data_IF_477308710765
#
_entry.id   IF_477308710765
#
_cell.length_a   1.000
_cell.length_b   1.000
_cell.length_c   1.000
_cell.angle_alpha   90.00
_cell.angle_beta   90.00
_cell.angle_gamma   90.00
#
_symmetry.space_group_name_H-M   'P 1'
#
loop_
_entity.id
_entity.type
_entity.pdbx_description
1 polymer ?
#
# COMPACT_ATOMS: atom_id res chain seq x y z
N UNK A 1 -24.98 -14.61 17.02
CA UNK A 1 -23.36 -14.43 15.74
C UNK A 1 -23.91 -15.04 14.87
N UNK A 2 -24.66 -16.71 15.03
CA UNK A 2 -24.95 -17.04 13.66
C UNK A 2 -26.16 -16.37 12.75
N UNK A 3 -27.10 -15.98 13.59
CA UNK A 3 -28.03 -15.02 13.00
C UNK A 3 -27.05 -13.53 12.11
N UNK A 4 -26.06 -13.47 12.63
CA UNK A 4 -25.52 -12.27 12.05
C UNK A 4 -24.76 -12.45 11.10
N UNK A 5 -23.89 -13.44 10.81
CA UNK A 5 -23.26 -14.36 9.95
C UNK A 5 -24.12 -14.81 8.63
N UNK A 6 -25.50 -14.73 9.25
CA UNK A 6 -26.39 -15.15 7.77
C UNK A 6 -26.47 -13.76 6.80
N UNK A 7 -27.01 -12.88 8.21
CA UNK A 7 -27.63 -11.79 7.04
C UNK A 7 -26.38 -10.62 5.87
N UNK A 8 -25.23 -10.95 7.13
CA UNK A 8 -24.15 -10.58 6.51
C UNK A 8 -23.41 -11.67 4.97
N UNK A 9 -23.86 -12.45 4.71
CA UNK A 9 -23.41 -13.50 3.78
C UNK A 9 -21.88 -13.97 4.23
N UNK A 10 -22.05 -14.19 5.74
CA UNK A 10 -20.52 -14.96 5.68
C UNK A 10 -20.18 -16.59 5.86
N UNK A 11 -19.77 -17.30 4.96
CA UNK A 11 -19.68 -18.63 4.90
C UNK A 11 -18.05 -18.82 4.74
N UNK A 12 -17.40 -18.28 5.14
CA UNK A 12 -15.64 -18.67 5.33
C UNK A 12 -15.41 -19.17 6.57
N UNK A 13 -14.80 -20.64 6.02
CA UNK A 13 -13.97 -20.97 7.37
C UNK A 13 -13.34 -20.65 8.67
N UNK A 14 -12.71 -19.16 7.76
CA UNK A 14 -11.27 -18.75 8.55
C UNK A 14 -12.26 -17.25 8.81
N UNK A 15 -13.20 -16.95 8.68
CA UNK A 15 -13.90 -15.74 9.17
C UNK A 15 -14.74 -15.65 10.19
N UNK A 16 -14.22 -15.85 11.66
CA UNK A 16 -14.71 -15.97 12.89
C UNK A 16 -15.27 -14.76 13.45
N UNK A 17 -16.99 -15.08 13.44
CA UNK A 17 -17.80 -14.18 15.09
C UNK A 17 -17.29 -14.04 16.32
N UNK A 18 -16.85 -13.44 17.26
CA UNK A 18 -16.24 -13.52 18.35
C UNK A 18 -17.05 -12.38 19.14
N UNK A 19 -17.45 -12.62 20.64
CA UNK A 19 -17.88 -11.92 21.26
C UNK A 19 -17.20 -11.86 22.43
N UNK A 20 -17.05 -10.98 23.59
CA UNK A 20 -15.99 -11.12 24.40
C UNK A 20 -17.08 -10.76 26.15
N UNK A 21 -16.60 -11.57 26.91
CA UNK A 21 -17.15 -10.91 27.79
C UNK A 21 -17.16 -9.35 28.29
N UNK A 22 -18.04 -8.59 29.49
CA UNK A 22 -18.17 -7.38 29.80
C UNK A 22 -16.33 -6.77 30.40
N UNK A 23 -15.65 -8.14 31.13
CA UNK A 23 -14.94 -8.00 31.85
C UNK A 23 -13.27 -7.46 31.58
N UNK A 24 -13.73 -8.14 29.95
CA UNK A 24 -12.16 -8.22 28.96
C UNK A 24 -12.39 -7.17 27.94
N UNK A 25 -13.92 -6.17 28.05
CA UNK A 25 -14.27 -5.23 26.78
C UNK A 25 -13.10 -4.02 27.18
N UNK A 26 -12.95 -3.47 28.46
CA UNK A 26 -11.98 -2.32 28.58
C UNK A 26 -10.46 -2.72 27.78
N UNK A 27 -10.05 -3.52 28.79
CA UNK A 27 -8.52 -3.99 27.90
C UNK A 27 -8.43 -4.22 26.72
N UNK A 28 -9.54 -4.70 25.85
CA UNK A 28 -9.35 -5.36 24.58
C UNK A 28 -9.24 -3.96 23.69
N UNK A 29 -10.55 -2.84 24.27
CA UNK A 29 -10.96 -1.80 23.67
C UNK A 29 -9.79 -0.67 23.54
N UNK A 30 -8.69 -1.13 24.72
CA UNK A 30 -7.37 0.28 24.89
C UNK A 30 -6.09 -0.55 23.88
N UNK A 31 -6.23 -1.99 23.93
CA UNK A 31 -5.12 -2.44 23.48
C UNK A 31 -5.10 -2.21 21.75
N UNK A 32 -6.46 -2.46 20.94
CA UNK A 32 -6.66 -1.91 19.61
C UNK A 32 -7.24 -0.47 19.37
N UNK A 33 -7.09 0.32 20.33
CA UNK A 33 -7.36 2.05 20.46
C UNK A 33 -8.92 1.74 19.74
N UNK A 34 -9.78 1.34 20.12
CA UNK A 34 -11.57 0.82 19.48
C UNK A 34 -11.67 2.27 20.42
N UNK A 35 -12.94 2.91 19.92
CA UNK A 35 -13.64 3.85 20.68
C UNK A 35 -15.28 3.60 20.54
N UNK A 36 -16.21 3.81 21.82
CA UNK A 36 -17.52 3.74 21.33
C UNK A 36 -18.17 4.38 22.75
N UNK A 37 -19.15 4.69 22.12
CA UNK A 37 -19.87 5.89 23.19
C UNK A 37 -21.33 5.07 23.17
N UNK A 38 -21.88 4.78 24.18
CA UNK A 38 -23.55 4.22 23.80
C UNK A 38 -24.46 5.50 23.96
N UNK A 39 -25.39 5.44 23.35
CA UNK A 39 -26.30 6.10 22.97
C UNK A 39 -28.48 5.54 22.88
N UNK A 40 -29.03 6.49 22.92
CA UNK A 40 -30.46 6.15 23.14
C UNK A 40 -31.23 5.30 22.22
N UNK A 41 -30.28 5.09 20.77
CA UNK A 41 -30.16 3.79 19.93
C UNK A 41 -29.66 2.88 19.77
N UNK A 42 -28.81 2.41 20.44
CA UNK A 42 -27.77 1.80 20.55
C UNK A 42 -26.26 2.30 21.06
N UNK A 43 -25.35 1.96 20.32
CA UNK A 43 -23.73 2.36 20.18
C UNK A 43 -23.37 3.09 19.10
N UNK A 44 -22.88 4.99 19.20
CA UNK A 44 -21.80 5.15 18.67
C UNK A 44 -20.08 4.59 18.52
N UNK A 45 -19.83 4.34 17.23
CA UNK A 45 -18.79 3.45 17.51
C UNK A 45 -17.19 4.01 16.24
N UNK A 46 -16.17 3.87 16.13
CA UNK A 46 -15.17 3.98 15.09
C UNK A 46 -15.34 3.09 14.30
N UNK A 47 -15.77 3.18 12.83
CA UNK A 47 -15.48 2.26 12.18
C UNK A 47 -13.74 1.89 11.69
N UNK A 48 -13.44 1.05 12.41
CA UNK A 48 -12.09 0.36 12.30
C UNK A 48 -12.15 -1.18 11.52
N UNK A 49 -11.15 -1.56 11.21
CA UNK A 49 -10.44 -2.57 11.36
C UNK A 49 -9.28 -2.58 11.46
N UNK A 50 -8.27 -3.48 12.18
CA UNK A 50 -7.31 -3.39 13.20
C UNK A 50 -6.17 -5.15 12.23
N UNK A 51 -5.36 -5.01 11.46
CA UNK A 51 -4.58 -5.97 11.16
C UNK A 51 -3.71 -6.21 12.03
N UNK A 52 -3.20 -7.26 12.85
CA UNK A 52 -2.26 -7.83 14.06
C UNK A 52 -1.09 -8.54 13.26
N UNK A 53 -0.40 -8.69 13.55
CA UNK A 53 1.02 -9.54 13.29
C UNK A 53 0.86 -10.92 13.96
N UNK A 54 1.67 -11.81 13.98
CA UNK A 54 1.90 -13.08 14.34
C UNK A 54 2.17 -13.15 15.91
N UNK A 55 2.71 -11.95 16.31
CA UNK A 55 3.34 -11.80 17.43
C UNK A 55 2.37 -11.11 18.60
N UNK A 56 0.98 -10.68 17.70
CA UNK A 56 -0.38 -10.31 18.76
C UNK A 56 -0.30 -8.80 18.19
N UNK A 57 1.06 -7.92 17.87
CA UNK A 57 1.07 -6.77 18.00
C UNK A 57 0.58 -6.01 16.40
N UNK A 58 -0.38 -5.21 17.21
CA UNK A 58 -1.14 -4.25 16.33
C UNK A 58 -0.27 -3.50 14.74
N UNK A 59 -0.20 -4.51 13.89
CA UNK A 59 0.68 -4.12 12.53
C UNK A 59 -0.12 -2.78 11.97
N UNK A 60 -1.18 -2.50 11.55
CA UNK A 60 -1.91 -1.49 11.00
C UNK A 60 -3.46 -1.29 11.04
N UNK A 61 -3.98 0.15 11.53
CA UNK A 61 -5.15 0.52 11.74
C UNK A 61 -5.86 1.12 10.13
N UNK A 62 -6.79 0.23 9.86
CA UNK A 62 -7.79 0.91 8.70
C UNK A 62 -8.98 1.40 9.14
N UNK A 63 -9.49 2.18 8.76
CA UNK A 63 -11.21 3.64 9.64
C UNK A 63 -11.69 3.71 8.20
N UNK A 64 -13.06 4.02 8.65
CA UNK A 64 -13.91 4.23 7.68
C UNK A 64 -14.52 3.40 6.90
N UNK A 65 -15.35 3.60 6.45
CA UNK A 65 -16.55 2.55 5.77
C UNK A 65 -15.87 2.35 3.99
N UNK A 66 -15.32 3.02 3.83
CA UNK A 66 -14.80 3.61 2.19
C UNK A 66 -13.31 3.63 2.50
N UNK A 67 -12.16 3.39 2.19
CA UNK A 67 -11.08 3.11 2.41
C UNK A 67 -10.23 2.27 0.80
N UNK A 68 -9.21 2.83 0.39
CA UNK A 68 -8.69 2.66 -0.53
C UNK A 68 -7.78 1.02 0.12
N UNK A 69 -8.14 0.27 -1.03
CA UNK A 69 -7.77 -1.43 -1.30
C UNK A 69 -6.42 -1.25 -0.74
N UNK A 70 -5.22 -0.98 -1.56
CA UNK A 70 -3.83 -0.54 -0.98
C UNK A 70 -3.46 -0.41 0.98
N UNK A 71 -4.47 0.25 1.55
CA UNK A 71 -4.25 0.48 2.72
C UNK A 71 -4.86 -1.00 4.01
N UNK A 72 -5.27 -1.78 3.31
CA UNK A 72 -5.28 -2.99 3.74
C UNK A 72 -5.13 -4.03 2.77
N UNK A 73 -4.60 -4.07 1.98
CA UNK A 73 -4.06 -5.23 1.47
C UNK A 73 -2.67 -5.42 1.47
N UNK A 74 -1.64 -4.24 1.46
CA UNK A 74 -0.66 -4.03 1.26
C UNK A 74 0.11 -4.61 2.96
N UNK A 75 -0.52 -3.89 3.78
CA UNK A 75 0.19 -4.60 5.46
C UNK A 75 -0.13 -6.59 5.32
N UNK A 76 -1.33 -6.72 4.82
CA UNK A 76 -1.37 -8.19 4.64
C UNK A 76 -0.59 -9.08 3.73
N UNK A 77 0.18 -8.18 2.81
CA UNK A 77 0.98 -8.84 1.93
C UNK A 77 2.14 -8.80 2.81
N UNK A 78 2.53 -7.49 3.18
CA UNK A 78 4.44 -7.53 4.19
C UNK A 78 4.16 -8.74 4.99
N UNK A 79 3.15 -8.80 5.82
CA UNK A 79 2.90 -9.91 6.81
C UNK A 79 3.52 -10.89 6.18
N UNK A 80 2.45 -11.44 5.37
CA UNK A 80 2.36 -12.75 4.61
C UNK A 80 3.67 -13.35 3.80
N UNK A 81 4.22 -11.89 3.27
CA UNK A 81 5.54 -12.36 2.67
C UNK A 81 7.01 -12.40 3.45
N UNK A 82 6.59 -11.91 4.70
CA UNK A 82 7.99 -11.81 5.59
C UNK A 82 8.61 -10.37 5.19
N UNK A 83 8.15 -9.42 4.48
CA UNK A 83 8.78 -8.12 4.42
C UNK A 83 8.76 -7.24 5.59
N UNK A 84 9.60 -6.83 6.64
CA UNK A 84 9.63 -6.45 7.38
C UNK A 84 9.07 -4.60 7.59
N UNK A 85 8.31 -4.30 8.24
CA UNK A 85 7.95 -2.73 8.27
C UNK A 85 9.29 -2.47 8.02
N UNK A 86 9.62 -1.18 6.64
CA UNK A 86 10.31 -0.48 5.88
C UNK A 86 11.81 0.17 7.04
N UNK A 87 12.46 -0.67 7.55
CA UNK A 87 13.92 -0.20 8.12
C UNK A 87 14.73 0.32 6.93
N UNK A 88 14.32 1.33 6.33
CA UNK A 88 14.45 1.52 5.36
C UNK A 88 15.78 2.07 4.61
N UNK A 89 16.73 0.72 4.19
CA UNK A 89 18.13 1.70 3.92
C UNK A 89 17.86 1.78 2.27
N UNK A 90 18.37 3.13 1.91
CA UNK A 90 17.65 3.92 0.49
C UNK A 90 18.22 3.25 -0.65
N UNK A 91 18.74 1.69 -0.43
CA UNK A 91 18.31 0.77 -2.24
C UNK A 91 17.40 0.15 -1.68
N UNK A 92 17.03 -0.56 -0.93
CA UNK A 92 15.67 -1.48 -0.77
C UNK A 92 14.17 -0.75 -0.71
N UNK A 93 14.52 0.08 -0.22
CA UNK A 93 12.99 1.15 -0.76
C UNK A 93 13.04 1.79 -2.24
N UNK A 94 14.34 2.22 -2.72
CA UNK A 94 14.01 2.35 -4.30
C UNK A 94 13.61 1.15 -4.84
N UNK A 95 14.13 0.10 -4.47
CA UNK A 95 13.89 -1.51 -5.29
C UNK A 95 12.63 -1.97 -5.17
N UNK A 96 11.84 -1.96 -3.67
CA UNK A 96 10.60 -2.11 -3.71
C UNK A 96 9.27 -1.07 -3.77
N UNK A 97 9.44 0.58 -4.13
CA UNK A 97 8.68 1.25 -4.12
C UNK A 97 8.91 1.00 -5.62
N UNK A 98 10.10 0.83 -6.45
CA UNK A 98 9.74 0.69 -8.04
C UNK A 98 8.72 -0.26 -8.43
N UNK A 99 9.11 -1.65 -7.33
CA UNK A 99 7.94 -2.15 -7.84
C UNK A 99 6.83 -3.00 -7.63
N UNK A 100 6.60 -1.88 -6.44
CA UNK A 100 4.75 -1.10 -5.96
C UNK A 100 5.03 0.02 -7.09
N UNK A 101 5.48 1.27 -7.54
CA UNK A 101 4.71 1.79 -8.22
C UNK A 101 4.69 1.28 -9.73
N UNK A 102 5.11 0.49 -10.00
CA UNK A 102 5.05 -0.41 -11.45
C UNK A 102 3.92 -0.78 -11.04
N UNK A 103 2.75 -1.30 -10.70
CA UNK A 103 1.87 -2.38 -10.07
C UNK A 103 0.50 -1.29 -9.84
N UNK A 104 0.22 -0.97 -10.37
CA UNK A 104 -1.61 -0.26 -10.13
C UNK A 104 -2.46 -0.75 -9.99
N UNK A 105 -3.11 -0.73 -8.96
CA UNK A 105 -4.51 -1.24 -8.46
C UNK A 105 -5.58 -1.13 -9.49
N UNK A 106 -6.06 -1.82 -10.42
CA UNK A 106 -7.38 -1.76 -10.81
C UNK A 106 -8.67 -2.10 -10.67
N UNK A 107 -9.31 -1.03 -9.47
CA UNK A 107 -10.67 -1.59 -9.37
C UNK A 107 -12.13 -2.07 -10.15
N UNK A 108 -11.57 -2.11 -11.82
CA UNK A 108 -12.37 -2.95 -12.59
C UNK A 108 -12.52 -4.20 -12.87
N UNK A 109 -10.95 -4.54 -12.96
CA UNK A 109 -10.36 -5.64 -13.86
C UNK A 109 -10.09 -6.88 -12.35
N UNK A 110 -9.98 -6.14 -11.02
CA UNK A 110 -9.73 -7.18 -9.58
C UNK A 110 -8.55 -7.57 -9.50
N UNK A 111 -7.57 -6.81 -9.97
CA UNK A 111 -6.32 -7.32 -10.28
C UNK A 111 -5.00 -6.05 -10.42
N UNK A 112 -3.98 -6.37 -10.05
CA UNK A 112 -2.65 -5.72 -10.35
C UNK A 112 -2.16 -5.95 -11.48
N UNK A 113 -1.78 -4.73 -12.57
CA UNK A 113 -1.25 -4.80 -13.75
C UNK A 113 0.23 -4.15 -13.35
N UNK A 114 0.71 -4.29 -14.50
CA UNK A 114 2.21 -3.36 -14.25
C UNK A 114 2.28 -2.21 -15.57
N UNK A 115 2.29 -1.09 -15.32
CA UNK A 115 2.14 -0.13 -16.25
C UNK A 115 3.80 0.70 -16.77
N UNK A 116 3.90 -0.27 -17.72
CA UNK A 116 5.40 0.24 -18.01
C UNK A 116 5.74 1.91 -18.64
N UNK A 117 4.56 2.31 -18.80
CA UNK A 117 4.62 4.26 -19.29
C UNK A 117 5.10 4.76 -18.51
N UNK A 118 5.89 4.89 -17.76
CA UNK A 118 6.66 6.08 -17.22
C UNK A 118 7.99 5.57 -17.18
N UNK A 119 8.60 4.17 -17.29
CA UNK A 119 10.17 3.56 -17.74
C UNK A 119 10.20 3.89 -18.87
N UNK A 120 8.99 3.51 -20.35
CA UNK A 120 9.29 4.34 -21.44
C UNK A 120 9.32 5.46 -21.77
N UNK A 121 8.69 6.60 -21.03
CA UNK A 121 8.79 8.22 -20.79
C UNK A 121 10.36 8.31 -20.33
N UNK A 122 10.85 7.75 -18.90
CA UNK A 122 12.43 7.75 -18.86
C UNK A 122 13.47 7.46 -20.25
N UNK A 123 13.31 6.25 -20.66
CA UNK A 123 13.79 5.76 -21.29
C UNK A 123 13.70 7.12 -22.20
N UNK A 124 12.94 7.33 -23.31
CA UNK A 124 12.83 7.92 -24.85
C UNK A 124 13.41 9.78 -24.20
N UNK A 125 12.71 9.68 -23.02
CA UNK A 125 13.44 10.82 -22.35
C UNK A 125 15.12 11.25 -22.64
N UNK A 126 15.72 10.12 -21.88
CA UNK A 126 17.21 10.37 -21.35
C UNK A 126 17.87 10.13 -23.22
N UNK A 127 17.44 8.92 -23.97
CA UNK A 127 17.80 8.81 -25.17
C UNK A 127 18.09 10.19 -26.54
N UNK A 128 16.62 11.21 -25.89
CA UNK A 128 16.71 12.53 -26.88
C UNK A 128 17.70 13.17 -26.17
N UNK A 129 17.75 13.65 -24.97
CA UNK A 129 18.97 14.40 -24.11
C UNK A 129 20.67 13.88 -24.61
N UNK A 130 20.51 12.61 -24.31
CA UNK A 130 21.79 12.25 -24.92
C UNK A 130 21.91 12.36 -26.10
N UNK A 131 21.12 12.28 -27.05
CA UNK A 131 21.06 12.49 -28.27
C UNK A 131 21.61 14.24 -29.25
N UNK A 132 20.95 15.30 -28.34
CA UNK A 132 21.39 16.18 -28.25
C UNK A 132 22.85 16.71 -27.64
N UNK A 133 23.34 16.25 -26.73
CA UNK A 133 24.45 15.96 -26.19
C UNK A 133 25.77 15.74 -26.93
N UNK A 134 25.28 14.39 -27.58
CA UNK A 134 25.68 13.87 -28.73
C UNK A 134 26.33 14.89 -30.14
N UNK A 135 25.35 15.88 -30.27
CA UNK A 135 25.09 16.28 -31.31
C UNK A 135 26.15 17.99 -30.77
N UNK A 136 26.01 18.25 -29.71
CA UNK A 136 26.46 19.41 -29.64
C UNK A 136 27.90 19.20 -29.42
N UNK A 137 28.59 18.26 -28.67
CA UNK A 137 29.56 17.76 -28.58
C UNK A 137 30.76 17.49 -29.77
N UNK A 138 29.51 17.02 -30.99
CA UNK A 138 30.32 16.71 -32.40
C UNK A 138 30.45 18.18 -32.35
N UNK A 139 29.71 18.99 -32.72
CA UNK A 139 29.56 20.45 -33.84
C UNK A 139 31.16 21.47 -32.59
N UNK A 140 30.91 21.02 -31.30
CA UNK A 140 32.14 21.69 -30.88
C UNK A 140 33.14 21.28 -31.13
N UNK A 141 33.37 19.53 -31.11
CA UNK A 141 34.84 19.12 -32.15
C UNK A 141 35.29 19.52 -33.43
N UNK A 142 34.13 19.48 -34.19
CA UNK A 142 34.22 20.40 -35.57
C UNK A 142 34.27 21.74 -35.77
N UNK A 143 33.71 22.20 -35.02
CA UNK A 143 34.57 24.29 -34.76
C UNK A 143 36.16 24.25 -34.14
N UNK A 144 36.22 23.80 -33.11
CA UNK A 144 37.66 23.57 -32.31
C UNK A 144 38.36 23.22 -33.62
N UNK A 145 38.23 22.39 -34.62
CA UNK A 145 39.17 21.94 -36.03
C UNK A 145 39.41 22.97 -37.15
N UNK A 146 38.20 23.98 -37.14
CA UNK A 146 38.39 24.68 -38.48
C UNK A 146 38.89 25.81 -38.01
N UNK A 147 39.26 25.98 -36.69
CA UNK A 147 39.45 27.21 -36.26
C UNK A 147 40.94 27.26 -36.03
N UNK A 148 41.78 25.99 -36.47
CA UNK A 148 43.03 25.93 -36.08
C UNK A 148 43.85 25.50 -37.90
N UNK A 149 43.09 26.17 -38.79
CA UNK A 149 43.96 26.13 -40.06
C UNK A 149 43.63 27.62 -40.54
#
# INVERSE_FOLDING_TARGET
MQYFANKQGISDKNWNLLSINEEDLDALSEDLGFLYYPTSSGYDHLIQATVIDADGKVYRQVYGQVFDTPLLVDPLLELVLGRPQPAQSFLSILSNKIKLFCTVYDPRSDGYYFNYSFFVEIFVGVTVIFGVIFIMLRELKKGRKRSKT
#
